data_IF_212505615943
#
_entry.id   IF_212505615943
#
_cell.length_a   1.000
_cell.length_b   1.000
_cell.length_c   1.000
_cell.angle_alpha   90.00
_cell.angle_beta   90.00
_cell.angle_gamma   90.00
#
_symmetry.space_group_name_H-M   'P 1'
#
loop_
_entity.id
_entity.type
_entity.pdbx_description
1 polymer ?
#
# COMPACT_ATOMS: atom_id res chain seq x y z
N UNK A 1 -1.93 24.32 -13.52
CA UNK A 1 -2.73 23.04 -13.11
C UNK A 1 -2.95 22.73 -14.56
N UNK A 2 -1.86 21.76 -15.08
CA UNK A 2 -2.23 20.87 -16.33
C UNK A 2 -3.66 19.83 -16.18
N UNK A 3 -4.70 20.31 -16.84
CA UNK A 3 -6.20 19.35 -16.42
C UNK A 3 -5.50 17.77 -16.91
N UNK A 4 -5.47 17.25 -15.62
CA UNK A 4 -5.27 15.63 -15.57
C UNK A 4 -6.23 15.05 -16.58
N UNK A 5 -5.39 14.25 -17.65
CA UNK A 5 -6.34 13.60 -17.95
C UNK A 5 -6.90 12.51 -17.94
N UNK A 6 -8.50 11.67 -18.35
CA UNK A 6 -9.07 10.52 -17.45
C UNK A 6 -7.78 9.72 -16.90
N UNK A 7 -7.97 9.76 -15.49
CA UNK A 7 -7.33 8.17 -15.15
C UNK A 7 -8.16 6.90 -15.43
N UNK A 8 -7.20 6.21 -15.74
CA UNK A 8 -7.47 4.41 -15.43
C UNK A 8 -6.68 3.78 -14.05
N UNK A 9 -7.44 3.60 -13.43
CA UNK A 9 -7.32 3.37 -12.34
C UNK A 9 -7.35 1.35 -12.12
N UNK A 10 -6.24 1.26 -12.14
CA UNK A 10 -5.93 -0.32 -12.16
C UNK A 10 -5.91 -0.73 -10.49
N UNK A 11 -7.28 -1.65 -9.96
CA UNK A 11 -7.45 -1.63 -9.05
C UNK A 11 -7.75 -3.27 -8.41
N UNK A 12 -6.08 -3.45 -7.14
CA UNK A 12 -6.26 -4.13 -6.50
C UNK A 12 -7.42 -4.42 -5.43
N UNK A 13 -6.92 -5.18 -4.36
CA UNK A 13 -7.74 -5.08 -2.94
C UNK A 13 -7.75 -4.24 -2.08
N UNK A 14 -7.73 -3.72 -1.00
CA UNK A 14 -7.95 -2.96 -0.26
C UNK A 14 -8.15 -1.62 0.06
N UNK A 15 -8.28 -0.42 0.94
CA UNK A 15 -8.72 0.49 0.78
C UNK A 15 -8.29 1.97 -0.30
N UNK A 16 -6.77 1.35 -0.90
CA UNK A 16 -6.53 2.51 -1.88
C UNK A 16 -6.96 3.18 -2.67
N UNK A 17 -7.28 2.31 -3.97
CA UNK A 17 -7.86 2.01 -4.51
C UNK A 17 -8.99 3.21 -4.88
N UNK A 18 -10.06 2.93 -3.96
CA UNK A 18 -11.49 3.43 -3.23
C UNK A 18 -11.07 5.09 -2.75
N UNK A 19 -9.90 5.19 -2.02
CA UNK A 19 -9.64 6.09 -2.02
C UNK A 19 -8.83 7.08 -3.01
N UNK A 20 -8.53 6.46 -4.01
CA UNK A 20 -7.90 7.19 -5.16
C UNK A 20 -9.04 7.61 -6.09
N UNK A 21 -10.11 6.52 -5.97
CA UNK A 21 -11.08 6.94 -6.81
C UNK A 21 -12.22 7.95 -6.62
N UNK A 22 -12.46 8.01 -4.87
CA UNK A 22 -13.01 9.30 -4.02
C UNK A 22 -12.55 10.23 -4.29
N UNK A 23 -11.08 10.30 -4.54
CA UNK A 23 -10.78 11.95 -4.47
C UNK A 23 -10.72 11.90 -6.20
N UNK A 24 -10.09 11.55 -7.15
CA UNK A 24 -10.63 11.86 -8.23
C UNK A 24 -12.32 12.67 -8.66
N UNK A 25 -13.41 11.94 -7.45
CA UNK A 25 -14.95 12.19 -7.78
C UNK A 25 -14.53 13.51 -6.87
N UNK A 26 -13.94 13.93 -5.99
CA UNK A 26 -13.93 15.18 -5.00
C UNK A 26 -13.00 16.50 -6.29
N UNK A 27 -12.25 16.18 -6.92
CA UNK A 27 -11.68 17.10 -7.70
C UNK A 27 -12.58 16.73 -9.18
N UNK A 28 -13.22 16.36 -9.47
CA UNK A 28 -13.64 16.07 -10.66
C UNK A 28 -13.11 15.66 -11.80
N UNK A 29 -12.15 14.79 -11.04
CA UNK A 29 -11.48 13.94 -13.05
C UNK A 29 -12.03 12.99 -13.03
N UNK A 30 -11.87 12.79 -14.51
CA UNK A 30 -12.57 11.51 -14.95
C UNK A 30 -11.81 10.55 -14.42
N UNK A 31 -12.37 9.05 -14.46
CA UNK A 31 -12.11 7.89 -13.68
C UNK A 31 -12.34 6.72 -14.95
N UNK A 32 -11.73 5.96 -15.28
CA UNK A 32 -12.38 5.03 -15.29
C UNK A 32 -11.44 3.68 -14.59
N UNK A 33 -12.18 2.16 -13.83
CA UNK A 33 -11.51 1.55 -13.10
C UNK A 33 -11.26 0.38 -13.74
N UNK A 34 -10.36 -0.43 -13.64
CA UNK A 34 -10.00 -1.78 -14.34
C UNK A 34 -9.90 -2.34 -12.83
N UNK A 35 -11.44 -3.61 -12.71
CA UNK A 35 -11.64 -4.18 -11.91
C UNK A 35 -10.45 -5.51 -12.00
N UNK A 36 -9.47 -5.54 -10.96
CA UNK A 36 -8.76 -7.09 -11.38
C UNK A 36 -9.66 -8.13 -10.28
N UNK A 37 -9.75 -8.92 -10.91
CA UNK A 37 -10.52 -9.84 -10.98
C UNK A 37 -10.07 -11.22 -9.96
N UNK A 38 -10.61 -11.36 -8.66
CA UNK A 38 -10.10 -12.06 -7.44
C UNK A 38 -9.32 -10.82 -6.73
N UNK A 39 -9.41 -9.96 -6.85
CA UNK A 39 -8.52 -9.13 -5.85
C UNK A 39 -9.63 -7.70 -5.64
N UNK A 40 -9.55 -7.25 -6.72
CA UNK A 40 -10.80 -5.84 -6.42
C UNK A 40 -12.11 -6.38 -5.64
N UNK A 41 -12.31 -4.86 -4.84
CA UNK A 41 -12.98 -5.02 -4.08
C UNK A 41 -14.39 -4.67 -4.32
N UNK A 42 -15.70 -5.44 -4.17
CA UNK A 42 -17.18 -5.10 -4.97
C UNK A 42 -17.84 -3.62 -4.69
N UNK A 43 -17.33 -2.99 -3.46
CA UNK A 43 -17.68 -1.59 -3.32
C UNK A 43 -17.30 -0.57 -5.03
N UNK A 44 -15.65 -1.21 -4.72
CA UNK A 44 -15.27 -0.52 -6.46
C UNK A 44 -16.62 -0.19 -7.80
N UNK A 45 -17.40 -0.93 -7.50
CA UNK A 45 -18.55 -1.25 -8.65
C UNK A 45 -19.31 0.34 -9.01
N UNK A 46 -19.50 1.12 -7.65
CA UNK A 46 -20.25 2.70 -8.11
C UNK A 46 -19.29 3.19 -8.96
N UNK A 47 -18.19 2.90 -9.28
CA UNK A 47 -17.75 3.88 -9.90
C UNK A 47 -17.61 3.80 -11.62
N UNK A 48 -17.82 4.00 -12.60
CA UNK A 48 -16.93 3.87 -14.53
C UNK A 48 -16.66 2.67 -14.63
N UNK A 49 -16.40 0.98 -14.81
CA UNK A 49 -15.30 0.87 -15.50
C UNK A 49 -15.86 -0.58 -16.06
N UNK A 50 -14.93 -1.97 -16.24
CA UNK A 50 -14.82 -2.77 -16.03
C UNK A 50 -13.92 -4.10 -15.38
N UNK A 51 -14.43 -5.28 -15.10
CA UNK A 51 -13.72 -6.17 -14.55
C UNK A 51 -12.66 -7.00 -15.55
N UNK A 52 -11.56 -7.31 -15.17
CA UNK A 52 -10.43 -8.18 -16.12
C UNK A 52 -9.93 -8.90 -15.00
N UNK A 53 -9.74 -10.23 -16.03
CA UNK A 53 -8.23 -11.04 -15.03
C UNK A 53 -6.77 -10.53 -15.33
N UNK A 54 -6.05 -10.27 -14.67
CA UNK A 54 -5.00 -9.73 -14.09
C UNK A 54 -3.81 -9.82 -15.54
N UNK A 55 -3.89 -11.38 -15.72
CA UNK A 55 -3.42 -11.86 -17.51
C UNK A 55 -4.03 -11.15 -18.68
N UNK A 56 -4.93 -10.19 -18.75
CA UNK A 56 -5.72 -10.01 -19.56
C UNK A 56 -5.14 -8.35 -20.31
N UNK A 57 -3.94 -8.47 -20.28
CA UNK A 57 -3.22 -6.73 -20.81
C UNK A 57 -3.52 -6.71 -21.50
N UNK A 58 -3.82 -7.62 -22.83
CA UNK A 58 -4.68 -6.62 -24.02
C UNK A 58 -5.90 -6.33 -23.95
N UNK A 59 -7.07 -6.84 -23.30
CA UNK A 59 -8.31 -6.04 -22.77
C UNK A 59 -8.29 -5.18 -22.22
N UNK A 60 -7.40 -5.00 -20.92
CA UNK A 60 -7.10 -3.42 -20.36
C UNK A 60 -6.71 -2.51 -21.26
N UNK A 61 -5.90 -2.92 -21.65
CA UNK A 61 -4.98 -1.76 -22.91
C UNK A 61 -5.95 -1.14 -23.93
N UNK A 62 -6.72 -2.27 -24.28
CA UNK A 62 -7.87 -1.51 -25.06
C UNK A 62 -9.10 -0.87 -24.73
N UNK A 63 -9.35 -1.24 -23.38
CA UNK A 63 -10.50 -0.80 -22.96
C UNK A 63 -9.97 0.91 -22.12
N UNK A 64 -8.82 1.09 -21.54
CA UNK A 64 -8.15 2.57 -21.39
C UNK A 64 -8.29 2.99 -22.92
N UNK A 65 -7.70 2.66 -23.80
CA UNK A 65 -7.74 3.20 -25.08
C UNK A 65 -8.92 3.95 -25.32
N UNK A 66 -9.90 2.76 -25.17
CA UNK A 66 -11.28 3.35 -25.72
C UNK A 66 -12.27 3.93 -24.98
N UNK A 67 -11.78 4.16 -23.49
CA UNK A 67 -12.34 5.23 -22.57
C UNK A 67 -11.51 6.63 -22.37
N UNK A 68 -10.48 6.87 -23.58
CA UNK A 68 -9.48 7.97 -23.78
C UNK A 68 -8.84 8.05 -22.13
N UNK A 69 -8.41 7.00 -21.91
CA UNK A 69 -7.59 7.29 -20.35
C UNK A 69 -6.04 7.53 -21.02
N UNK A 70 -5.27 8.66 -20.33
CA UNK A 70 -4.27 9.13 -21.10
C UNK A 70 -3.46 8.53 -19.91
N UNK A 71 -3.55 8.30 -18.73
CA UNK A 71 -3.01 8.06 -17.98
C UNK A 71 -3.55 7.09 -16.38
N UNK A 72 -2.51 5.96 -16.21
CA UNK A 72 -2.97 4.86 -15.47
C UNK A 72 -2.01 5.26 -13.81
N UNK A 73 -3.13 4.31 -13.05
CA UNK A 73 -2.14 4.46 -11.45
C UNK A 73 -2.96 3.09 -11.30
N UNK A 74 -1.79 2.47 -10.43
CA UNK A 74 -1.89 0.70 -9.87
C UNK A 74 -2.12 1.32 -8.57
N UNK A 75 -3.05 0.59 -7.73
CA UNK A 75 -3.72 0.60 -6.69
C UNK A 75 -4.51 -0.58 -5.79
N UNK A 76 -4.17 -1.23 -4.64
CA UNK A 76 -4.43 -1.94 -4.46
C UNK A 76 -3.14 -3.10 -4.19
N UNK A 77 -3.79 -4.13 -3.52
CA UNK A 77 -2.97 -5.98 -3.11
C UNK A 77 -2.99 -6.39 -4.14
N UNK A 78 -2.10 -6.66 -4.92
CA UNK A 78 -2.10 -7.70 -5.74
C UNK A 78 -1.33 -8.84 -5.73
N UNK A 79 -1.93 -9.95 -4.90
CA UNK A 79 -0.68 -11.44 -4.87
C UNK A 79 -0.05 -11.91 -6.52
N UNK A 80 0.89 -12.62 -5.98
CA UNK A 80 1.72 -13.21 -7.49
C UNK A 80 0.68 -14.18 -7.59
N UNK A 81 0.41 -14.36 -8.75
CA UNK A 81 -0.47 -15.63 -9.54
C UNK A 81 0.32 -16.62 -9.51
N UNK A 82 -0.50 -17.84 -9.57
CA UNK A 82 0.38 -19.11 -10.40
C UNK A 82 -0.34 -18.76 -11.69
N UNK A 83 1.07 -18.66 -12.36
CA UNK A 83 1.84 -18.24 -13.68
C UNK A 83 0.95 -19.24 -14.60
N UNK A 84 0.71 -20.72 -14.30
CA UNK A 84 0.10 -21.61 -14.94
C UNK A 84 -1.52 -21.83 -14.53
N UNK A 85 -2.17 -21.15 -14.04
CA UNK A 85 -3.65 -21.29 -14.10
C UNK A 85 -4.25 -19.15 -14.78
N UNK A 86 -2.93 -18.70 -14.65
CA UNK A 86 -3.36 -17.43 -15.82
C UNK A 86 -4.09 -17.56 -17.20
N UNK A 87 -5.02 -16.87 -17.57
CA UNK A 87 -5.92 -17.18 -18.86
C UNK A 87 -5.53 -15.85 -19.59
N UNK A 88 -3.80 -15.52 -20.11
CA UNK A 88 -3.62 -14.00 -20.84
C UNK A 88 -4.15 -14.48 -22.03
N UNK A 89 -5.05 -13.40 -23.04
CA UNK A 89 -5.05 -13.06 -23.60
C UNK A 89 -3.79 -12.96 -24.86
N UNK A 90 -4.16 -12.56 -26.18
CA UNK A 90 -2.89 -12.89 -27.06
C UNK A 90 -1.32 -11.75 -26.64
N UNK A 91 -1.66 -10.55 -26.76
CA UNK A 91 -0.57 -9.88 -25.85
C UNK A 91 -0.50 -9.94 -24.70
N UNK A 92 -1.04 -10.50 -23.44
CA UNK A 92 -0.81 -10.85 -22.86
C UNK A 92 0.48 -12.26 -23.21
N UNK A 93 0.03 -12.88 -23.53
CA UNK A 93 0.35 -14.28 -23.95
C UNK A 93 2.26 -13.91 -24.80
N UNK A 94 1.98 -12.89 -25.45
CA UNK A 94 3.86 -12.44 -25.65
C UNK A 94 4.41 -11.96 -25.04
N UNK A 95 3.95 -10.67 -23.79
CA UNK A 95 4.57 -10.39 -22.65
C UNK A 95 4.62 -11.38 -21.37
N UNK A 96 3.75 -12.48 -21.53
CA UNK A 96 4.27 -13.88 -20.20
C UNK A 96 5.54 -14.13 -19.64
N UNK A 97 6.61 -14.50 -21.01
CA UNK A 97 7.85 -14.62 -20.72
C UNK A 97 8.61 -13.65 -20.31
N UNK A 98 8.47 -12.24 -20.31
CA UNK A 98 8.83 -11.26 -19.86
C UNK A 98 8.72 -10.66 -18.37
N UNK A 99 7.14 -10.96 -18.10
CA UNK A 99 6.92 -10.98 -16.91
C UNK A 99 7.09 -12.39 -15.86
N UNK A 100 7.22 -13.07 -16.42
CA UNK A 100 7.60 -14.34 -15.90
C UNK A 100 9.10 -14.31 -15.63
N UNK A 101 10.33 -14.05 -15.93
CA UNK A 101 11.44 -13.85 -15.84
C UNK A 101 12.19 -12.40 -15.08
N UNK A 102 11.01 -11.50 -15.22
CA UNK A 102 11.06 -10.71 -14.45
C UNK A 102 10.68 -10.87 -13.00
N UNK A 103 9.93 -11.63 -12.67
CA UNK A 103 9.03 -12.36 -11.21
C UNK A 103 10.28 -13.34 -10.88
N UNK A 104 11.23 -13.98 -11.26
CA UNK A 104 11.94 -14.85 -10.93
C UNK A 104 13.36 -13.96 -9.88
N UNK A 105 13.35 -12.66 -10.63
CA UNK A 105 14.22 -11.37 -10.20
C UNK A 105 13.40 -10.50 -8.29
N UNK A 106 12.37 -10.82 -8.53
CA UNK A 106 11.83 -10.23 -7.32
C UNK A 106 10.61 -9.58 -7.09
N UNK A 107 9.77 -8.83 -6.85
CA UNK A 107 8.76 -8.35 -7.29
C UNK A 107 8.78 -6.76 -7.99
N UNK A 108 9.99 -6.14 -7.26
CA UNK A 108 10.56 -4.62 -7.37
C UNK A 108 10.46 -5.22 -9.13
N UNK A 109 11.30 -5.42 -9.53
CA UNK A 109 11.74 -6.31 -10.89
C UNK A 109 10.17 -6.46 -12.19
N UNK A 110 9.49 -7.30 -10.89
CA UNK A 110 7.59 -8.00 -11.81
C UNK A 110 7.19 -6.18 -12.10
N UNK A 111 6.92 -5.18 -11.40
CA UNK A 111 6.23 -4.22 -11.14
C UNK A 111 6.80 -3.15 -11.94
N UNK A 112 8.03 -2.79 -12.22
CA UNK A 112 8.70 -2.32 -13.02
C UNK A 112 8.51 -2.62 -14.29
N UNK A 113 8.43 -3.59 -14.73
CA UNK A 113 8.43 -4.80 -16.33
C UNK A 113 6.70 -4.34 -16.57
N UNK A 114 5.56 -4.45 -15.38
CA UNK A 114 4.22 -4.07 -15.82
C UNK A 114 4.11 -2.89 -16.06
N UNK A 115 4.70 -1.63 -15.43
CA UNK A 115 5.18 -0.61 -15.71
C UNK A 115 5.21 0.00 -17.54
N UNK A 116 6.03 -0.45 -17.58
CA UNK A 116 7.08 -0.56 -18.54
C UNK A 116 5.78 -0.59 -19.87
N UNK A 117 5.26 -1.59 -19.26
CA UNK A 117 4.33 -1.87 -20.52
C UNK A 117 2.83 -0.69 -20.97
N UNK A 118 2.89 -0.62 -19.93
CA UNK A 118 1.47 0.88 -19.70
C UNK A 118 2.13 2.20 -20.78
N UNK A 119 3.81 2.22 -20.06
CA UNK A 119 4.33 3.32 -20.91
C UNK A 119 4.63 3.34 -22.33
N UNK A 120 5.26 1.97 -22.66
CA UNK A 120 4.95 1.69 -24.12
C UNK A 120 3.77 1.88 -24.73
N UNK A 121 2.86 1.72 -24.04
CA UNK A 121 1.63 1.93 -24.88
C UNK A 121 1.03 3.10 -25.01
N UNK A 122 2.04 4.22 -24.39
CA UNK A 122 1.70 5.31 -24.02
C UNK A 122 1.08 6.04 -23.34
N UNK A 123 0.78 5.34 -22.14
CA UNK A 123 -0.24 5.70 -20.97
C UNK A 123 1.62 6.45 -19.53
N UNK A 124 0.78 7.23 -19.15
CA UNK A 124 1.46 8.10 -18.29
C UNK A 124 1.53 7.33 -16.59
N UNK A 125 1.96 7.05 -16.78
CA UNK A 125 2.15 6.48 -14.72
C UNK A 125 2.07 7.31 -13.55
N UNK A 126 1.31 7.81 -12.80
CA UNK A 126 1.09 8.24 -11.91
C UNK A 126 0.40 7.62 -10.77
N UNK A 127 1.50 7.86 -9.65
CA UNK A 127 1.94 7.21 -8.14
C UNK A 127 0.18 7.86 -7.15
N UNK A 128 -0.56 6.99 -6.79
CA UNK A 128 -1.40 6.93 -5.44
C UNK A 128 -1.15 8.01 -4.66
N UNK A 129 -0.18 8.64 -4.13
CA UNK A 129 0.02 9.76 -3.31
C UNK A 129 -0.34 10.94 -4.42
N UNK A 130 0.61 10.90 -5.22
CA UNK A 130 0.25 12.18 -6.16
C UNK A 130 -1.16 12.49 -6.72
N UNK A 131 -1.83 11.39 -6.98
CA UNK A 131 -3.80 11.63 -6.81
C UNK A 131 -4.18 12.01 -5.32
N UNK A 132 -4.05 11.63 -4.60
CA UNK A 132 -3.85 11.96 -3.50
C UNK A 132 -3.80 13.16 -2.89
N UNK A 133 -3.18 14.03 -3.39
CA UNK A 133 -2.48 14.99 -2.95
C UNK A 133 -1.67 15.50 -2.36
N UNK A 134 -0.47 14.36 -2.21
CA UNK A 134 0.82 14.46 -1.74
C UNK A 134 0.26 13.91 -0.11
N UNK A 135 -1.46 13.41 0.38
CA UNK A 135 -1.35 13.50 1.85
C UNK A 135 -0.72 12.63 2.14
N UNK A 136 0.75 12.41 2.67
CA UNK A 136 1.51 11.74 3.16
C UNK A 136 1.75 11.87 5.08
N UNK A 137 2.25 11.24 5.22
CA UNK A 137 2.94 11.22 7.07
C UNK A 137 4.14 12.44 7.32
N UNK A 138 3.82 13.37 7.66
CA UNK A 138 5.11 14.39 7.89
C UNK A 138 5.67 14.14 9.24
N UNK A 139 6.36 15.00 9.59
CA UNK A 139 7.48 14.72 10.28
C UNK A 139 6.56 15.07 12.12
N UNK A 140 7.06 13.96 13.11
CA UNK A 140 6.76 14.39 13.90
C UNK A 140 4.86 13.97 14.33
N UNK A 141 4.27 14.01 15.56
CA UNK A 141 3.14 13.59 15.85
C UNK A 141 2.06 14.04 14.78
N UNK A 142 1.03 12.87 14.26
CA UNK A 142 -0.19 13.14 13.68
C UNK A 142 -0.69 13.56 14.19
N UNK A 143 -1.32 12.93 15.06
CA UNK A 143 -2.80 12.99 16.58
C UNK A 143 -1.93 13.69 17.66
N UNK A 144 -2.90 13.71 18.72
CA UNK A 144 -2.80 14.24 20.05
C UNK A 144 -1.45 13.45 20.98
N UNK A 145 -1.33 12.16 20.99
CA UNK A 145 -0.80 11.53 21.37
C UNK A 145 1.11 11.11 20.71
N UNK A 146 1.65 11.87 21.66
CA UNK A 146 3.12 11.51 21.48
C UNK A 146 3.95 10.36 22.49
N UNK A 147 5.02 9.87 21.30
CA UNK A 147 5.63 8.40 22.04
C UNK A 147 6.21 9.24 23.17
N UNK A 148 6.53 8.29 24.28
CA UNK A 148 7.99 7.95 25.44
C UNK A 148 9.43 7.56 24.01
N UNK A 149 10.45 8.41 24.66
CA UNK A 149 11.90 7.44 24.47
C UNK A 149 11.70 6.54 24.43
N UNK A 150 11.44 5.63 25.15
CA UNK A 150 11.15 4.11 25.16
C UNK A 150 10.46 3.94 23.06
N UNK A 151 9.37 4.39 23.13
CA UNK A 151 8.43 3.75 22.15
C UNK A 151 8.96 4.14 21.03
N UNK A 152 9.86 5.88 20.97
CA UNK A 152 10.32 6.12 19.79
C UNK A 152 11.42 5.23 19.44
N UNK A 153 12.57 4.63 20.16
CA UNK A 153 13.58 3.55 20.05
C UNK A 153 12.54 2.70 19.47
N UNK A 154 11.90 2.01 19.97
CA UNK A 154 10.98 0.59 18.82
C UNK A 154 10.86 1.08 17.66
N UNK A 155 9.58 2.31 17.30
CA UNK A 155 9.04 2.44 16.18
C UNK A 155 10.79 2.84 15.46
N UNK A 156 11.73 3.48 15.89
CA UNK A 156 13.17 3.48 14.91
C UNK A 156 13.71 2.41 14.76
N UNK A 157 13.69 1.76 15.70
CA UNK A 157 14.27 -0.11 14.91
C UNK A 157 13.35 -0.43 14.37
N UNK A 158 11.83 -0.66 14.47
CA UNK A 158 10.95 -1.38 13.31
C UNK A 158 11.03 -0.53 12.23
N UNK A 159 11.36 0.76 11.73
CA UNK A 159 11.67 1.39 10.90
C UNK A 159 13.14 0.99 10.26
N UNK A 160 13.94 0.38 10.82
CA UNK A 160 15.37 -0.16 10.16
C UNK A 160 14.64 -1.37 9.87
N UNK A 161 14.13 -2.90 10.78
CA UNK A 161 13.65 -3.81 10.25
C UNK A 161 12.89 -3.93 9.32
N UNK A 162 12.18 -2.95 8.83
CA UNK A 162 11.09 -3.05 7.59
C UNK A 162 12.28 -2.50 6.55
N UNK A 163 13.16 -1.74 6.69
CA UNK A 163 13.88 -0.91 5.64
C UNK A 163 15.17 -2.36 5.37
N UNK A 164 15.99 -2.91 6.14
CA UNK A 164 16.20 -4.19 5.53
C UNK A 164 15.67 -5.45 5.18
N UNK A 165 14.37 -5.48 5.96
CA UNK A 165 13.66 -6.61 4.63
C UNK A 165 13.25 -6.29 3.20
N UNK A 166 13.15 -4.43 3.49
CA UNK A 166 12.78 -4.39 1.62
C UNK A 166 13.96 -4.13 0.92
N UNK A 167 15.44 -4.35 1.41
CA UNK A 167 16.58 -4.14 0.64
C UNK A 167 16.16 -5.66 0.28
N UNK A 168 15.60 -6.81 0.83
CA UNK A 168 15.91 -8.25 0.30
C UNK A 168 14.28 -8.33 -0.38
N UNK A 169 13.35 -7.65 -0.49
CA UNK A 169 12.09 -8.00 -1.23
C UNK A 169 11.48 -8.87 -0.50
N UNK A 170 11.57 -8.32 0.96
CA UNK A 170 10.47 -9.67 1.70
C UNK A 170 9.15 -8.41 2.00
N UNK A 171 9.52 -7.53 2.46
CA UNK A 171 8.34 -6.75 2.91
C UNK A 171 8.44 -5.69 3.27
N UNK A 172 7.84 -4.34 3.73
CA UNK A 172 7.98 -2.62 4.24
C UNK A 172 7.36 -2.13 5.68
N UNK A 173 7.10 -3.67 6.29
CA UNK A 173 6.51 -3.36 7.74
C UNK A 173 7.49 -4.59 8.66
N UNK A 174 7.38 -3.63 9.80
CA UNK A 174 8.20 -4.63 10.98
C UNK A 174 7.40 -4.25 12.33
N UNK A 175 7.03 -5.02 13.38
CA UNK A 175 6.96 -4.82 14.83
C UNK A 175 8.34 -5.45 15.87
N UNK A 176 8.39 -3.75 16.57
CA UNK A 176 9.43 -3.88 18.03
C UNK A 176 8.58 -3.67 19.17
N UNK A 177 8.80 -4.66 19.94
CA UNK A 177 8.27 -3.92 21.39
C UNK A 177 9.14 -4.85 22.77
N UNK A 178 9.75 -3.60 23.36
CA UNK A 178 10.99 -3.32 24.57
C UNK A 178 11.95 -3.76 23.87
N UNK A 179 12.71 -3.30 22.34
CA UNK A 179 13.40 -3.66 21.63
C UNK A 179 13.67 -4.63 21.03
N UNK A 180 12.55 -5.90 21.31
CA UNK A 180 12.29 -7.33 20.95
C UNK A 180 11.47 -6.88 19.21
N UNK A 181 12.12 -7.69 18.45
CA UNK A 181 11.28 -7.89 16.65
C UNK A 181 10.44 -8.60 17.23
N UNK A 182 8.99 -8.93 17.24
CA UNK A 182 8.37 -9.59 17.12
C UNK A 182 7.45 -9.80 15.82
N UNK A 183 7.77 -9.21 15.12
CA UNK A 183 6.94 -9.48 13.86
C UNK A 183 7.96 -8.87 12.34
N UNK A 184 8.20 -9.70 11.27
CA UNK A 184 8.39 -8.71 10.05
C UNK A 184 7.45 -9.53 8.94
N UNK A 185 7.04 -8.07 8.12
CA UNK A 185 5.66 -8.34 7.32
C UNK A 185 6.71 -9.17 6.10
N UNK A 186 5.93 -10.09 5.09
CA UNK A 186 6.43 -10.57 4.08
C UNK A 186 4.81 -10.16 2.85
N UNK A 187 4.67 -11.39 2.34
CA UNK A 187 3.58 -11.82 1.78
C UNK A 187 2.11 -11.50 1.81
N UNK A 188 2.36 -11.75 3.49
CA UNK A 188 1.00 -11.78 4.13
C UNK A 188 0.14 -10.72 4.35
N UNK A 189 0.88 -9.56 4.25
CA UNK A 189 0.66 -7.78 4.41
C UNK A 189 0.17 -7.59 5.83
N UNK A 190 0.20 -6.53 6.19
CA UNK A 190 0.24 -5.69 7.46
C UNK A 190 -1.01 -6.13 8.42
N UNK A 191 -2.26 -6.55 7.73
CA UNK A 191 -3.35 -7.11 8.23
C UNK A 191 -3.02 -8.55 9.26
N UNK A 192 -2.56 -9.50 8.17
CA UNK A 192 -1.97 -10.57 8.71
C UNK A 192 -0.95 -10.65 10.01
N UNK A 193 0.18 -9.68 9.72
CA UNK A 193 1.03 -9.72 10.49
C UNK A 193 0.67 -9.15 11.72
N UNK A 194 -0.02 -8.45 11.87
CA UNK A 194 -0.92 -7.48 13.38
C UNK A 194 -1.51 -8.56 13.70
N UNK A 195 -2.75 -9.23 13.51
CA UNK A 195 -2.77 -10.48 13.49
C UNK A 195 -2.27 -11.60 14.32
N UNK A 196 -0.98 -11.90 13.68
CA UNK A 196 -0.41 -12.56 13.93
C UNK A 196 0.53 -12.00 15.46
N UNK A 197 0.98 -10.40 15.57
CA UNK A 197 0.98 -10.14 16.65
C UNK A 197 0.16 -10.23 17.89
N UNK A 198 -1.04 -10.54 17.65
CA UNK A 198 -2.21 -10.20 18.52
C UNK A 198 -2.02 -11.53 19.38
N UNK A 199 -2.10 -12.46 18.21
CA UNK A 199 -1.99 -13.98 18.71
C UNK A 199 -0.56 -14.28 19.63
N UNK A 200 0.58 -13.65 19.76
CA UNK A 200 1.86 -13.78 20.65
C UNK A 200 1.71 -13.96 22.09
N UNK A 201 2.55 -14.45 23.34
CA UNK A 201 2.14 -14.38 24.06
C UNK A 201 2.30 -12.84 24.79
N UNK A 202 1.60 -13.11 25.88
CA UNK A 202 1.06 -11.41 26.33
C UNK A 202 2.38 -11.01 27.00
N UNK A 203 3.10 -11.78 27.55
CA UNK A 203 4.77 -11.39 28.04
C UNK A 203 5.50 -10.89 27.05
N UNK A 204 5.72 -11.20 25.94
CA UNK A 204 6.36 -10.56 24.90
C UNK A 204 6.11 -9.32 24.30
N UNK A 205 4.58 -8.99 24.17
CA UNK A 205 3.91 -7.83 23.84
C UNK A 205 3.47 -6.80 24.80
N UNK A 206 3.17 -5.52 24.08
CA UNK A 206 1.91 -4.85 24.93
C UNK A 206 0.76 -5.10 25.41
N UNK A 207 -0.30 -4.85 25.74
CA UNK A 207 -1.84 -5.07 26.17
C UNK A 207 -2.55 -3.57 26.00
N UNK A 208 -3.54 -4.09 25.93
CA UNK A 208 -4.87 -2.90 25.32
C UNK A 208 -4.80 -1.62 26.54
N UNK A 209 -4.72 -2.25 27.97
CA UNK A 209 -4.31 -1.43 29.07
C UNK A 209 -3.10 -1.06 29.86
N UNK A 210 -2.02 -1.15 28.92
CA UNK A 210 -0.22 -1.25 29.09
C UNK A 210 0.44 -0.59 27.92
N UNK A 211 -0.21 -0.32 26.52
CA UNK A 211 0.09 -0.07 25.20
C UNK A 211 1.57 -0.34 25.64
N UNK A 212 2.49 -1.40 24.04
CA UNK A 212 3.77 -1.30 24.10
C UNK A 212 4.51 -1.28 22.92
N UNK A 213 5.55 -1.19 22.56
CA UNK A 213 6.28 -1.32 21.10
C UNK A 213 5.60 -0.63 19.78
N UNK A 214 6.14 -0.94 18.71
CA UNK A 214 5.65 0.15 17.55
C UNK A 214 5.61 -0.33 16.17
N UNK A 215 4.36 -0.29 15.41
CA UNK A 215 4.58 -0.57 14.26
C UNK A 215 5.36 0.15 13.20
N UNK A 216 6.07 -0.26 12.19
CA UNK A 216 7.12 0.84 11.83
C UNK A 216 7.09 0.32 10.07
N UNK A 217 6.58 1.07 9.14
CA UNK A 217 6.61 0.58 8.08
C UNK A 217 7.48 2.07 6.73
N UNK A 218 8.18 1.03 6.24
CA UNK A 218 9.51 1.85 5.39
C UNK A 218 9.20 1.68 4.03
N UNK A 219 9.36 2.59 2.82
CA UNK A 219 9.28 1.82 1.81
C UNK A 219 10.53 1.12 1.35
N UNK A 220 10.26 0.18 0.25
CA UNK A 220 11.51 -0.79 -0.45
C UNK A 220 12.33 0.33 -0.79
N UNK A 221 13.58 0.39 -0.90
CA UNK A 221 14.60 1.61 -0.87
C UNK A 221 14.96 1.24 -2.53
N UNK A 222 14.51 0.02 -2.71
CA UNK A 222 14.78 -0.70 -4.13
C UNK A 222 13.24 -0.56 -5.48
N UNK A 223 12.15 -0.25 -4.51
CA UNK A 223 10.83 0.18 -5.37
C UNK A 223 10.52 1.19 -5.71
N UNK A 224 9.67 1.30 -7.25
CA UNK A 224 9.18 2.73 -7.92
C UNK A 224 8.23 2.78 -6.55
N UNK A 225 8.61 3.69 -5.90
CA UNK A 225 7.69 4.15 -5.12
C UNK A 225 6.03 5.15 -5.93
N UNK A 226 5.67 5.33 -6.98
CA UNK A 226 4.49 5.64 -7.71
C UNK A 226 4.19 4.61 -7.90
N UNK A 227 3.84 3.07 -7.48
CA UNK A 227 3.84 1.85 -6.98
C UNK A 227 3.57 1.02 -5.85
N UNK A 228 4.47 1.44 -4.75
CA UNK A 228 4.86 0.61 -3.77
C UNK A 228 5.31 1.84 -2.75
N UNK A 229 4.64 2.56 -2.57
CA UNK A 229 4.63 3.22 -1.34
C UNK A 229 4.32 2.60 -0.20
N UNK A 230 4.18 2.83 1.24
CA UNK A 230 3.77 1.74 1.97
C UNK A 230 2.80 2.83 2.44
N UNK A 231 1.30 2.13 3.10
CA UNK A 231 0.51 2.63 3.31
C UNK A 231 -0.24 2.63 4.67
N UNK A 232 -0.97 2.89 5.23
CA UNK A 232 -1.32 3.14 6.15
C UNK A 232 -3.01 3.91 6.52
N UNK A 233 -4.23 3.36 7.57
CA UNK A 233 -5.51 3.58 7.31
C UNK A 233 -6.10 3.91 8.85
N UNK A 234 -7.52 4.22 9.02
CA UNK A 234 -7.80 3.62 10.27
C UNK A 234 -7.96 1.92 11.01
N UNK A 235 -7.94 1.35 9.91
CA UNK A 235 -8.33 0.13 10.51
C UNK A 235 -6.53 -0.30 10.68
N UNK A 236 -5.57 0.42 10.03
CA UNK A 236 -4.15 0.05 10.62
C UNK A 236 -3.96 0.46 11.84
N UNK A 237 -4.40 1.31 12.33
CA UNK A 237 -4.57 2.09 13.94
C UNK A 237 -5.22 0.82 14.70
N UNK A 238 -6.67 0.78 14.73
CA UNK A 238 -7.83 -0.46 14.97
C UNK A 238 -6.87 -1.59 15.21
N UNK A 239 -6.19 -2.04 14.24
CA UNK A 239 -5.25 -3.47 14.31
C UNK A 239 -4.03 -3.07 15.39
N UNK A 240 -3.21 -2.03 15.05
CA UNK A 240 -2.31 -2.16 16.05
C UNK A 240 -2.59 -1.95 17.74
N UNK A 241 -3.97 -1.27 17.74
CA UNK A 241 -4.16 -1.32 19.11
C UNK A 241 -4.92 -2.83 19.73
N UNK A 242 -5.53 -3.12 18.89
CA UNK A 242 -5.88 -4.61 19.36
C UNK A 242 -4.57 -5.37 19.13
N UNK A 243 -3.33 -5.22 19.08
CA UNK A 243 -2.28 -6.31 19.22
C UNK A 243 -1.31 -5.62 20.20
N UNK A 244 -2.08 -4.82 20.92
CA UNK A 244 -1.54 -4.16 22.03
C UNK A 244 -0.26 -2.77 21.80
N UNK A 245 -0.18 -2.23 20.68
CA UNK A 245 0.95 -1.82 20.35
C UNK A 245 0.51 -0.26 20.34
N UNK A 246 1.74 0.34 21.26
CA UNK A 246 1.46 2.11 21.64
C UNK A 246 1.59 2.77 20.46
N UNK A 247 1.89 2.53 18.94
CA UNK A 247 1.40 3.42 18.18
C UNK A 247 2.37 2.84 17.08
N UNK A 248 2.13 3.09 15.93
CA UNK A 248 2.58 3.47 14.34
C UNK A 248 3.47 4.43 13.57
N UNK A 249 4.02 4.26 12.52
CA UNK A 249 4.80 5.30 12.45
C UNK A 249 5.66 4.58 10.86
N UNK A 250 6.08 5.40 10.15
CA UNK A 250 7.18 5.54 9.05
C UNK A 250 7.57 6.57 8.88
N UNK A 251 8.37 6.53 7.72
CA UNK A 251 9.50 7.78 6.80
C UNK A 251 8.91 8.74 6.49
N UNK A 252 8.80 10.22 7.06
CA UNK A 252 8.40 11.58 6.85
C UNK A 252 8.56 11.65 5.50
N UNK A 253 7.01 11.92 4.60
CA UNK A 253 6.85 12.13 2.95
C UNK A 253 6.88 10.88 2.45
N UNK A 254 7.05 9.62 3.08
CA UNK A 254 6.85 8.24 2.37
C UNK A 254 5.73 7.39 2.54
N UNK A 255 5.05 7.57 3.14
CA UNK A 255 4.13 7.17 3.83
C UNK A 255 2.57 7.27 3.86
N UNK A 256 1.71 6.84 2.57
CA UNK A 256 0.87 7.18 2.17
C UNK A 256 -0.64 6.94 3.78
N UNK A 257 -1.16 8.14 4.12
CA UNK A 257 -2.39 8.29 4.69
C UNK A 257 -3.97 8.05 4.29
N UNK A 258 -4.46 7.15 4.42
CA UNK A 258 -5.90 6.42 4.10
C UNK A 258 -6.79 7.40 4.79
N UNK A 259 -7.45 8.22 4.30
CA UNK A 259 -8.44 9.20 5.09
C UNK A 259 -7.78 9.72 6.78
N UNK A 260 -6.71 10.55 6.75
CA UNK A 260 -6.43 11.17 7.40
C UNK A 260 -6.91 11.95 9.01
N UNK A 261 -8.12 12.10 8.75
CA UNK A 261 -9.22 12.90 9.35
C UNK A 261 -9.62 11.76 10.26
N UNK A 262 -10.11 10.51 9.82
CA UNK A 262 -10.50 9.41 10.34
C UNK A 262 -8.95 8.17 11.40
N UNK A 263 -8.02 8.37 10.80
CA UNK A 263 -6.90 8.21 11.48
C UNK A 263 -6.47 8.75 12.64
N UNK A 264 -6.39 10.07 12.37
CA UNK A 264 -5.97 11.25 14.08
C UNK A 264 -7.16 10.87 14.61
N UNK A 265 -8.53 10.96 14.50
CA UNK A 265 -9.63 10.51 15.06
C UNK A 265 -9.28 8.93 16.25
N UNK A 266 -9.23 7.94 15.34
CA UNK A 266 -8.92 6.64 15.77
C UNK A 266 -8.09 6.88 16.71
N UNK A 267 -6.84 7.04 16.27
CA UNK A 267 -5.46 6.84 17.26
C UNK A 267 -5.98 8.25 18.63
N UNK A 268 -6.53 9.09 18.11
CA UNK A 268 -6.59 10.04 19.46
C UNK A 268 -7.61 9.16 20.84
N UNK A 269 -8.73 8.41 19.86
CA UNK A 269 -9.50 7.78 20.77
C UNK A 269 -9.08 6.45 21.60
N UNK A 270 -7.82 6.03 20.72
CA UNK A 270 -7.50 4.53 20.98
C UNK A 270 -6.15 4.69 21.85
N UNK A 271 -5.90 5.90 21.97
CA UNK A 271 -4.57 6.09 22.73
C UNK A 271 -3.22 5.67 22.17
N UNK A 272 -3.01 6.06 20.64
CA UNK A 272 -1.99 5.38 19.75
C UNK A 272 -1.55 6.74 19.30
N UNK A 273 -0.23 6.58 18.83
CA UNK A 273 0.44 7.54 18.47
C UNK A 273 0.66 7.47 17.05
N UNK A 274 0.59 8.44 16.35
CA UNK A 274 1.18 7.78 14.70
C UNK A 274 2.01 9.28 14.38
N UNK A 275 3.15 8.29 14.33
CA UNK A 275 4.29 9.31 14.25
C UNK A 275 4.79 9.07 12.70
N UNK A 276 5.77 10.32 11.84
CA UNK A 276 6.45 10.81 11.21
C UNK A 276 8.54 10.63 11.29
N UNK A 277 8.99 9.68 11.42
CA UNK A 277 10.06 10.03 11.47
C UNK A 277 11.05 11.00 10.44
N UNK A 278 11.63 11.86 10.73
CA UNK A 278 12.36 12.60 10.43
C UNK A 278 13.68 12.56 10.07
N UNK A 279 14.16 11.69 8.21
CA UNK A 279 15.43 11.49 8.16
C UNK A 279 16.17 11.46 6.83
#
# INVERSE_FOLDING_TARGET
MSASGKLGLIAGGGDLPAAVATRCDALGRPLFVIRLAGFADEHLARWPGAEFGMAQIGAILKALKAEGCTTVCLAGIVNRPDFKTLKPDFKGATLLPGIVAAASKGDDALLRKILSVFEAEGFAVEGADDILGGDTLGAGALGAVSPTEEQLADLKKALHVAEKSGELDIGQGAVVCDGLVLAVEAQEGTDAMLTRVAGLPGDLRGAVDSPKGALGKAPKPIQDLRVDMPVIGPRTVEMAAAAGLAGIGGVAGRLILIDRAAIVETANRLGLFVWGEDR
#
